data_IF_313099251742
#
_entry.id   IF_313099251742
#
_cell.length_a   1.000
_cell.length_b   1.000
_cell.length_c   1.000
_cell.angle_alpha   90.00
_cell.angle_beta   90.00
_cell.angle_gamma   90.00
#
_symmetry.space_group_name_H-M   'P 1'
#
loop_
_entity.id
_entity.type
_entity.pdbx_description
1 polymer ?
#
# COMPACT_ATOMS: atom_id res chain seq x y z
N UNK A 1 -4.16 10.39 -5.42
CA UNK A 1 -4.11 11.13 -6.35
C UNK A 1 -2.78 12.51 -6.16
N UNK A 2 -2.10 12.45 -5.12
CA UNK A 2 -1.29 13.03 -4.98
C UNK A 2 0.07 12.88 -4.85
N UNK A 3 1.29 11.84 -5.49
CA UNK A 3 2.00 10.99 -5.01
C UNK A 3 2.85 11.60 -4.42
N UNK A 4 3.96 13.36 -5.19
CA UNK A 4 4.22 13.73 -4.79
C UNK A 4 4.22 14.71 -3.80
N UNK A 5 3.11 14.72 -2.79
CA UNK A 5 3.57 14.99 -1.42
C UNK A 5 3.09 14.06 -0.69
N UNK A 6 3.77 12.72 -1.06
CA UNK A 6 3.95 11.67 0.31
C UNK A 6 4.93 12.23 0.93
N UNK A 7 5.88 12.47 0.47
CA UNK A 7 7.15 12.82 1.51
C UNK A 7 6.43 13.97 2.56
N UNK A 8 5.81 14.93 1.75
CA UNK A 8 5.55 16.56 2.87
C UNK A 8 4.57 15.76 3.35
N UNK A 9 3.40 14.59 3.12
CA UNK A 9 1.99 14.32 4.25
C UNK A 9 3.21 13.61 5.61
N UNK A 10 4.33 12.75 5.25
CA UNK A 10 5.26 12.09 6.30
C UNK A 10 5.52 12.87 6.69
N UNK A 11 6.72 14.37 6.47
CA UNK A 11 7.26 15.07 7.59
C UNK A 11 6.62 15.86 8.16
N UNK A 12 4.89 16.32 7.83
CA UNK A 12 3.94 16.59 8.32
C UNK A 12 3.46 15.96 9.80
N UNK A 13 3.03 14.65 9.31
CA UNK A 13 2.67 13.49 10.27
C UNK A 13 3.77 13.40 11.85
N UNK A 14 5.31 13.71 11.26
CA UNK A 14 6.24 13.73 12.55
C UNK A 14 6.54 15.09 12.95
N UNK A 15 6.25 16.07 12.26
CA UNK A 15 6.11 17.29 13.34
C UNK A 15 4.67 17.91 13.74
N UNK A 16 3.91 17.14 13.47
CA UNK A 16 2.36 16.69 14.60
C UNK A 16 2.87 16.73 16.24
N UNK A 17 3.91 15.40 15.87
CA UNK A 17 4.28 14.32 16.97
C UNK A 17 2.97 13.70 17.62
N UNK A 18 2.00 13.20 16.92
CA UNK A 18 1.21 12.40 17.25
C UNK A 18 1.39 10.48 17.01
N UNK A 19 1.79 10.41 17.65
CA UNK A 19 1.88 8.83 17.29
C UNK A 19 0.73 8.05 16.59
N UNK A 20 -0.65 8.27 17.70
CA UNK A 20 -1.41 7.61 17.21
C UNK A 20 -2.35 7.87 15.74
N UNK A 21 -1.80 8.93 15.31
CA UNK A 21 -2.39 9.67 13.82
C UNK A 21 -1.38 8.32 12.97
N UNK A 22 -0.24 8.60 12.81
CA UNK A 22 0.34 7.31 12.13
C UNK A 22 -0.26 6.31 12.15
N UNK A 23 -0.82 5.43 13.11
CA UNK A 23 -1.56 4.15 13.27
C UNK A 23 -3.21 4.32 12.65
N UNK A 24 -4.04 5.36 13.21
CA UNK A 24 -5.06 5.21 12.62
C UNK A 24 -5.26 5.64 10.77
N UNK A 25 -4.08 6.41 10.52
CA UNK A 25 -3.83 7.09 8.64
C UNK A 25 -3.45 5.36 8.41
N UNK A 26 -2.55 4.57 8.96
CA UNK A 26 -1.92 3.26 8.81
C UNK A 26 -2.95 2.37 8.41
N UNK A 27 -3.79 2.45 9.46
CA UNK A 27 -5.24 1.49 9.65
C UNK A 27 -6.51 1.62 8.32
N UNK A 28 -6.73 2.95 8.08
CA UNK A 28 -7.67 3.84 7.25
C UNK A 28 -6.85 3.11 6.23
N UNK A 29 -5.81 3.32 5.80
CA UNK A 29 -4.52 2.83 4.51
C UNK A 29 -5.16 1.18 4.14
N UNK A 30 -5.16 0.85 4.89
CA UNK A 30 -4.94 -0.58 5.02
C UNK A 30 -6.93 -1.24 4.37
N UNK A 31 -7.73 -0.79 5.06
CA UNK A 31 -9.46 -0.33 4.72
C UNK A 31 -9.31 0.19 3.07
N UNK A 32 -8.16 0.76 2.13
CA UNK A 32 -8.81 1.39 1.51
C UNK A 32 -8.34 0.19 0.60
N UNK A 33 -6.92 -0.31 0.90
CA UNK A 33 -6.05 -1.27 -0.10
C UNK A 33 -7.62 -2.75 0.19
N UNK A 34 -8.33 -2.75 1.21
CA UNK A 34 -9.13 -3.91 1.31
C UNK A 34 -10.10 -3.79 -0.02
N UNK A 35 -10.87 -2.71 0.13
CA UNK A 35 -11.91 -1.69 -0.81
C UNK A 35 -11.17 -2.04 -2.36
N UNK A 36 -10.07 -1.87 -2.64
CA UNK A 36 -9.27 -1.80 -3.59
C UNK A 36 -9.25 -2.86 -4.58
N UNK A 37 -8.64 -3.88 -3.63
CA UNK A 37 -8.51 -5.75 -3.68
C UNK A 37 -9.30 -6.67 -3.88
N UNK A 38 -10.56 -6.14 -3.23
CA UNK A 38 -11.73 -6.64 -3.69
C UNK A 38 -12.51 -6.17 -5.05
N UNK A 39 -11.93 -5.03 -5.60
CA UNK A 39 -12.61 -4.58 -7.33
C UNK A 39 -11.00 -5.19 -7.89
N UNK A 40 -9.54 -5.83 -7.86
CA UNK A 40 -8.59 -5.60 -8.38
C UNK A 40 -8.82 -6.11 -9.94
N UNK A 41 -9.69 -6.85 -10.55
CA UNK A 41 -10.33 -6.75 -11.48
C UNK A 41 -10.24 -5.46 -12.65
N UNK A 42 -10.95 -4.93 -12.21
CA UNK A 42 -10.65 -2.89 -12.59
C UNK A 42 -8.92 -2.78 -12.34
N UNK A 43 -8.09 -3.49 -11.50
CA UNK A 43 -6.73 -2.60 -11.83
C UNK A 43 -6.25 -3.57 -13.01
N UNK A 44 -6.30 -4.84 -13.35
CA UNK A 44 -6.01 -5.49 -14.55
C UNK A 44 -6.07 -4.87 -15.69
N UNK A 45 -7.72 -4.65 -16.08
CA UNK A 45 -8.04 -3.94 -17.49
C UNK A 45 -7.36 -2.38 -17.72
N UNK A 46 -7.61 -1.84 -16.28
CA UNK A 46 -7.74 -0.13 -16.16
C UNK A 46 -6.37 0.12 -15.45
N UNK A 47 -5.24 1.22 -16.83
CA UNK A 47 -3.77 1.98 -16.06
C UNK A 47 -4.15 2.98 -15.23
N UNK A 48 -5.42 3.33 -15.07
CA UNK A 48 -5.76 4.41 -13.90
C UNK A 48 -6.32 3.45 -12.38
N UNK A 49 -6.80 2.63 -12.62
CA UNK A 49 -6.99 1.88 -11.30
C UNK A 49 -5.66 1.13 -10.68
N UNK A 50 -4.90 1.13 -11.62
CA UNK A 50 -3.51 0.07 -11.21
C UNK A 50 -3.07 1.37 -10.73
N UNK A 51 -2.50 2.63 -11.06
CA UNK A 51 -1.64 3.53 -11.18
C UNK A 51 -1.93 3.98 -9.41
N UNK A 52 -3.20 3.88 -9.21
CA UNK A 52 -3.85 3.74 -7.66
C UNK A 52 -3.33 2.97 -6.61
N UNK A 53 -3.76 1.75 -7.53
CA UNK A 53 -3.24 0.53 -6.50
C UNK A 53 -2.23 0.73 -6.26
N UNK A 54 -1.04 1.07 -6.70
CA UNK A 54 0.46 0.92 -6.87
C UNK A 54 0.99 2.32 -5.90
N UNK A 55 0.20 3.11 -5.81
CA UNK A 55 0.58 4.65 -5.63
C UNK A 55 0.49 4.41 -3.83
N UNK A 56 -0.89 3.54 -3.45
CA UNK A 56 -1.21 2.95 -2.17
C UNK A 56 -0.41 2.51 -1.30
N UNK A 57 0.01 1.37 -2.68
CA UNK A 57 1.19 0.40 -1.89
C UNK A 57 2.44 1.27 -1.85
N UNK A 58 2.89 2.09 -2.57
CA UNK A 58 4.04 2.93 -1.93
C UNK A 58 4.48 4.07 -0.77
N UNK A 59 2.75 4.39 -0.74
CA UNK A 59 2.32 5.10 0.43
C UNK A 59 2.61 4.16 2.01
N UNK A 60 1.59 3.06 1.73
CA UNK A 60 1.97 1.70 2.69
C UNK A 60 3.22 1.41 3.31
N UNK A 61 4.28 1.20 2.41
CA UNK A 61 5.75 1.35 2.75
C UNK A 61 6.03 2.14 3.14
N UNK A 62 6.06 3.43 2.83
CA UNK A 62 6.80 4.71 3.21
C UNK A 62 6.08 4.55 4.85
N UNK A 63 4.78 4.78 5.08
CA UNK A 63 4.47 5.00 6.73
C UNK A 63 4.37 3.40 7.27
N UNK A 64 4.84 2.59 6.99
CA UNK A 64 5.11 1.27 8.01
C UNK A 64 6.71 0.54 7.45
N UNK A 65 6.94 0.30 6.68
CA UNK A 65 8.26 -0.45 6.82
C UNK A 65 9.72 0.36 6.54
N UNK A 66 9.92 1.53 5.48
CA UNK A 66 10.67 2.59 6.34
C UNK A 66 10.20 3.40 7.10
N UNK A 67 9.41 2.98 8.74
CA UNK A 67 10.09 3.74 9.90
C UNK A 67 10.07 1.96 10.88
N UNK A 68 10.12 1.22 10.58
CA UNK A 68 10.76 0.05 11.40
C UNK A 68 9.43 -0.68 11.53
N UNK A 69 8.00 -0.61 11.02
CA UNK A 69 6.63 -0.72 11.35
C UNK A 69 6.42 -2.14 10.38
N UNK A 70 6.21 -3.49 11.01
CA UNK A 70 6.44 -4.34 10.22
C UNK A 70 4.84 -4.35 9.78
N UNK A 71 4.33 -5.17 8.42
CA UNK A 71 2.82 -4.98 7.84
C UNK A 71 2.53 -6.18 8.52
N UNK A 72 0.96 -6.20 9.05
CA UNK A 72 0.41 -6.94 9.70
C UNK A 72 -0.65 -8.35 8.66
N UNK A 73 0.08 -9.23 8.83
CA UNK A 73 -0.55 -10.14 8.16
C UNK A 73 -1.82 -10.57 7.72
N UNK A 74 -2.87 -10.17 9.04
CA UNK A 74 -4.17 -9.66 9.21
C UNK A 74 -5.11 -9.22 8.39
N UNK A 75 -4.46 -8.00 8.06
CA UNK A 75 -4.54 -6.43 7.29
C UNK A 75 -3.84 -6.64 6.05
N UNK A 76 -2.86 -7.45 5.44
CA UNK A 76 -2.08 -7.53 4.15
C UNK A 76 -1.35 -8.56 4.11
N UNK A 77 -1.58 -9.36 3.77
CA UNK A 77 -1.19 -10.59 3.13
C UNK A 77 -0.68 -11.10 2.36
N UNK A 78 0.69 -10.44 2.09
CA UNK A 78 1.23 -9.94 0.55
C UNK A 78 1.72 -11.47 -0.32
N UNK A 79 2.06 -12.03 0.75
CA UNK A 79 2.71 -13.74 0.20
C UNK A 79 1.16 -14.18 -0.51
N UNK A 80 -0.17 -14.60 0.56
CA UNK A 80 -1.51 -15.00 -0.50
C UNK A 80 -1.91 -14.22 -1.39
N UNK A 81 -1.86 -12.73 -1.32
CA UNK A 81 -2.37 -11.89 -2.33
C UNK A 81 -1.05 -11.83 -3.38
N UNK A 82 0.01 -12.43 -3.55
CA UNK A 82 0.93 -12.50 -4.77
C UNK A 82 0.11 -14.25 -5.41
N UNK A 83 0.30 -15.23 -4.28
CA UNK A 83 -0.53 -16.52 -4.99
C UNK A 83 -2.04 -16.53 -5.65
N UNK A 84 -2.68 -16.13 -4.94
CA UNK A 84 -4.28 -15.68 -5.05
C UNK A 84 -4.00 -14.99 -7.06
N UNK A 85 -3.48 -13.94 -6.87
CA UNK A 85 -3.02 -13.28 -8.22
C UNK A 85 -2.47 -13.61 -9.20
N UNK A 86 -1.85 -14.85 -9.18
CA UNK A 86 -0.92 -15.40 -10.12
C UNK A 86 -2.18 -16.39 -10.33
N UNK A 87 -2.41 -17.47 -9.75
CA UNK A 87 -3.92 -18.55 -10.13
C UNK A 87 -4.81 -17.74 -11.20
N UNK A 88 -5.13 -16.53 -10.09
CA UNK A 88 -6.26 -15.97 -11.34
C UNK A 88 -5.71 -14.79 -12.59
N UNK A 89 -5.02 -14.82 -12.95
CA UNK A 89 -4.64 -13.58 -14.16
C UNK A 89 -4.75 -12.21 -13.31
N UNK A 90 -4.22 -11.95 -12.25
CA UNK A 90 -4.55 -10.41 -11.65
C UNK A 90 -2.95 -9.90 -11.37
N UNK A 91 -1.99 -10.64 -11.40
CA UNK A 91 -0.64 -10.48 -11.61
C UNK A 91 -0.02 -9.31 -12.00
N UNK A 92 -0.47 -8.67 -12.98
CA UNK A 92 -0.55 -7.40 -13.63
C UNK A 92 -0.93 -5.86 -12.73
N UNK A 93 -1.94 -6.07 -11.59
CA UNK A 93 -2.21 -5.65 -10.86
C UNK A 93 -1.87 -5.78 -9.17
N UNK A 94 -1.71 -6.90 -8.78
CA UNK A 94 -1.17 -7.14 -7.51
C UNK A 94 0.86 -6.83 -7.16
N UNK A 95 1.18 -7.73 -8.61
CA UNK A 95 2.65 -7.84 -8.50
C UNK A 95 3.18 -6.02 -8.41
N UNK A 96 3.28 -5.42 -9.08
CA UNK A 96 3.30 -3.75 -9.26
C UNK A 96 2.77 -3.55 -7.33
N UNK A 97 2.16 -3.59 -7.08
CA UNK A 97 1.53 -3.18 -5.49
C UNK A 97 2.59 -3.71 -4.66
N UNK A 98 2.94 -5.11 -4.96
CA UNK A 98 3.70 -5.59 -3.78
C UNK A 98 5.38 -4.81 -3.50
N UNK A 99 5.70 -4.89 -5.14
CA UNK A 99 7.11 -4.22 -5.59
C UNK A 99 6.97 -2.47 -4.68
N UNK A 100 5.75 -1.95 -5.08
CA UNK A 100 5.82 -0.64 -4.29
C UNK A 100 6.09 -0.65 -2.83
N UNK A 101 5.03 -1.82 -2.36
CA UNK A 101 5.57 -1.79 -0.81
C UNK A 101 6.59 -2.12 -0.33
N UNK A 102 7.08 -3.09 -1.02
CA UNK A 102 8.63 -3.27 -0.33
C UNK A 102 9.42 -2.50 -0.53
N UNK A 103 9.70 -1.32 -1.21
CA UNK A 103 10.47 -0.39 -1.31
C UNK A 103 10.72 0.39 -0.57
N UNK A 104 9.82 0.22 0.56
CA UNK A 104 9.92 0.73 2.16
C UNK A 104 10.66 0.22 2.64
N UNK A 105 11.65 -1.12 2.74
CA UNK A 105 12.42 -1.43 3.10
C UNK A 105 13.45 -0.84 3.63
N UNK A 106 13.89 -0.80 4.59
CA UNK A 106 15.65 -0.14 4.63
C UNK A 106 16.51 -0.88 4.61
N UNK A 107 17.41 -0.65 3.98
CA UNK A 107 19.10 -1.76 3.31
C UNK A 107 19.92 -1.33 5.14
#
# INVERSE_FOLDING_TARGET
KEVNFHATYIDFFERLKQPRLFEMVTNMTYDCLRVLLKSVDQAVVSTSHRTVLKNLGYWLGQITLARNKSLKSKQLDLKNALLDAYENGRLTAVLPLACKVLEGIQK
#
